data_IF_673215543090
#
_entry.id   IF_673215543090
#
_cell.length_a   1.000
_cell.length_b   1.000
_cell.length_c   1.000
_cell.angle_alpha   90.00
_cell.angle_beta   90.00
_cell.angle_gamma   90.00
#
_symmetry.space_group_name_H-M   'P 1'
#
loop_
_entity.id
_entity.type
_entity.pdbx_description
1 polymer ?
#
# COMPACT_ATOMS: atom_id res chain seq x y z
N UNK A 1 -2.87 -0.05 -8.21
CA UNK A 1 -2.55 1.29 -8.99
C UNK A 1 -1.25 1.05 -9.48
N UNK A 2 -0.60 1.52 -10.66
CA UNK A 2 0.85 1.77 -11.10
C UNK A 2 0.88 3.14 -10.84
N UNK A 3 2.09 3.47 -10.23
CA UNK A 3 2.24 4.84 -9.67
C UNK A 3 4.06 4.96 -10.27
N UNK A 4 3.90 6.35 -11.32
CA UNK A 4 5.25 6.69 -11.30
C UNK A 4 5.99 8.06 -10.74
N UNK A 5 6.75 7.52 -10.17
CA UNK A 5 7.61 8.72 -9.21
C UNK A 5 9.11 9.54 -9.16
N UNK A 6 8.71 10.37 -9.63
CA UNK A 6 10.03 11.35 -10.19
C UNK A 6 10.79 12.29 -8.76
N UNK A 7 11.88 11.43 -8.18
CA UNK A 7 12.70 12.72 -7.54
C UNK A 7 12.91 13.73 -8.18
N UNK A 8 12.43 14.83 -7.45
CA UNK A 8 12.60 16.16 -8.13
C UNK A 8 13.83 16.62 -7.68
N UNK A 9 14.08 16.65 -5.85
CA UNK A 9 14.67 17.56 -5.22
C UNK A 9 15.40 16.36 -3.95
N UNK A 10 16.53 16.22 -3.49
CA UNK A 10 16.48 15.57 -2.22
C UNK A 10 16.50 13.89 -2.17
N UNK A 11 16.68 13.69 -1.20
CA UNK A 11 16.83 11.94 -1.50
C UNK A 11 15.76 11.09 -0.72
N UNK A 12 15.03 9.93 -1.07
CA UNK A 12 14.17 9.37 -0.36
C UNK A 12 15.24 7.82 0.31
N UNK A 13 15.09 7.35 0.92
CA UNK A 13 15.11 5.85 1.54
C UNK A 13 13.40 5.54 1.86
N UNK A 14 13.64 3.95 0.76
CA UNK A 14 12.40 3.84 0.64
C UNK A 14 12.33 2.39 0.78
N UNK A 15 11.14 2.07 2.09
CA UNK A 15 11.67 0.86 2.15
C UNK A 15 9.75 -0.07 1.72
N UNK A 16 9.94 -1.46 0.57
CA UNK A 16 8.72 -1.72 0.30
C UNK A 16 8.40 -3.26 0.45
N UNK A 17 6.96 -3.72 0.12
CA UNK A 17 6.66 -4.74 0.55
C UNK A 17 6.20 -5.15 -0.33
N UNK A 18 5.89 -6.72 -0.65
CA UNK A 18 5.53 -7.46 -1.85
C UNK A 18 4.80 -8.17 -1.25
N UNK A 19 3.36 -8.56 -1.54
CA UNK A 19 2.04 -8.95 -1.20
C UNK A 19 2.54 -10.62 -1.67
N UNK A 20 2.58 -11.90 -0.69
CA UNK A 20 2.68 -12.93 -1.17
C UNK A 20 1.30 -13.54 -1.01
N UNK A 21 0.77 -13.88 -2.25
CA UNK A 21 -0.59 -14.78 -2.53
C UNK A 21 -0.56 -16.11 -2.20
N UNK A 22 -1.84 -16.25 -0.94
CA UNK A 22 -2.17 -17.51 -0.36
C UNK A 22 -2.48 -18.75 -2.36
N UNK A 23 -1.99 -20.00 -1.81
CA UNK A 23 -2.55 -20.80 -2.76
C UNK A 23 -3.94 -21.00 -2.85
N UNK A 24 -4.97 -20.65 -2.54
CA UNK A 24 -6.31 -20.64 -3.09
C UNK A 24 -6.27 -18.99 -3.49
N UNK A 25 -5.78 -17.83 -3.14
CA UNK A 25 -5.81 -17.00 -4.04
C UNK A 25 -4.83 -16.98 -5.87
N UNK A 26 -3.30 -17.92 -5.26
CA UNK A 26 -3.00 -18.30 -6.43
C UNK A 26 -4.32 -19.38 -7.73
N UNK A 27 -4.43 -20.15 -7.14
CA UNK A 27 -5.53 -21.03 -7.45
C UNK A 27 -6.86 -20.52 -8.00
N UNK A 28 -7.29 -19.32 -7.97
CA UNK A 28 -8.75 -18.28 -8.04
C UNK A 28 -7.77 -17.89 -9.05
N UNK A 29 -6.53 -17.14 -9.22
CA UNK A 29 -6.23 -16.24 -10.62
C UNK A 29 -5.85 -17.43 -11.93
N UNK A 30 -5.72 -18.89 -11.68
CA UNK A 30 -5.37 -19.49 -13.01
C UNK A 30 -6.43 -19.82 -12.78
N UNK A 31 -7.44 -20.46 -11.94
CA UNK A 31 -9.12 -20.46 -13.08
C UNK A 31 -9.57 -19.29 -13.74
N UNK A 32 -8.88 -18.06 -13.74
CA UNK A 32 -9.73 -16.40 -14.28
C UNK A 32 -8.83 -16.56 -15.32
N UNK A 33 -7.71 -17.24 -15.50
CA UNK A 33 -6.69 -17.09 -16.52
C UNK A 33 -7.08 -17.61 -17.93
N UNK A 34 -7.73 -18.80 -17.75
CA UNK A 34 -8.39 -19.38 -19.03
C UNK A 34 -9.26 -18.85 -20.07
N UNK A 35 -10.07 -17.37 -20.01
CA UNK A 35 -10.41 -16.70 -20.22
C UNK A 35 -9.62 -15.49 -20.60
N UNK A 36 -9.41 -15.40 -21.60
CA UNK A 36 -9.19 -14.29 -22.44
C UNK A 36 -10.03 -13.25 -22.66
N UNK A 37 -10.89 -12.59 -21.67
CA UNK A 37 -11.35 -11.13 -22.37
C UNK A 37 -11.83 -10.77 -20.78
N UNK A 38 -10.36 -9.24 -21.32
CA UNK A 38 -11.54 -7.88 -21.29
C UNK A 38 -11.83 -7.38 -19.97
N UNK A 39 -10.99 -6.59 -19.20
CA UNK A 39 -11.48 -5.33 -18.56
C UNK A 39 -12.95 -5.03 -17.62
N UNK A 40 -12.97 -5.04 -16.46
CA UNK A 40 -13.62 -4.30 -15.54
C UNK A 40 -14.64 -5.72 -14.49
N UNK A 41 -13.44 -6.58 -14.25
CA UNK A 41 -14.02 -7.66 -13.75
C UNK A 41 -13.32 -8.01 -11.63
N UNK A 42 -12.08 -7.17 -11.59
CA UNK A 42 -12.13 -7.14 -10.19
C UNK A 42 -13.11 -6.30 -9.37
N UNK A 43 -13.71 -5.41 -10.00
CA UNK A 43 -14.77 -4.59 -8.98
C UNK A 43 -15.92 -5.34 -8.85
N UNK A 44 -16.59 -6.33 -9.22
CA UNK A 44 -17.56 -7.14 -8.62
C UNK A 44 -17.35 -7.65 -7.58
N UNK A 45 -16.06 -8.75 -7.63
CA UNK A 45 -15.99 -9.90 -6.36
C UNK A 45 -16.06 -9.09 -4.61
N UNK A 46 -15.76 -8.06 -3.95
CA UNK A 46 -15.76 -7.40 -2.97
C UNK A 46 -17.23 -7.14 -3.11
N UNK A 47 -18.16 -6.55 -3.78
CA UNK A 47 -19.53 -6.74 -3.65
C UNK A 47 -20.09 -7.87 -2.77
N UNK A 48 -20.03 -8.96 -2.98
CA UNK A 48 -20.66 -10.10 -2.51
C UNK A 48 -20.64 -10.43 -1.09
N UNK A 49 -19.43 -9.97 -0.41
CA UNK A 49 -19.11 -10.15 1.16
C UNK A 49 -19.75 -9.26 2.22
N UNK A 50 -19.67 -7.91 1.58
CA UNK A 50 -20.87 -6.89 2.27
C UNK A 50 -22.02 -6.84 2.48
N UNK A 51 -22.79 -8.02 2.16
CA UNK A 51 -24.00 -8.46 2.47
C UNK A 51 -24.28 -9.18 3.96
N UNK A 52 -24.05 -9.54 4.70
CA UNK A 52 -23.77 -10.38 5.97
C UNK A 52 -23.92 -9.46 7.25
N UNK A 53 -24.83 -8.67 7.35
CA UNK A 53 -24.98 -7.60 9.04
C UNK A 53 -24.82 -8.61 10.24
N UNK A 54 -24.51 -7.55 11.20
CA UNK A 54 -24.45 -7.49 12.20
C UNK A 54 -24.22 -8.65 13.49
N UNK A 55 -23.29 -8.55 13.85
CA UNK A 55 -23.21 -9.13 15.56
C UNK A 55 -22.03 -8.28 16.69
N UNK A 56 -22.06 -7.71 17.69
CA UNK A 56 -21.09 -6.72 17.86
C UNK A 56 -20.30 -7.21 19.48
N UNK A 57 -20.22 -8.79 19.21
CA UNK A 57 -19.36 -9.36 20.20
C UNK A 57 -18.53 -10.63 20.40
N UNK A 58 -17.28 -10.09 19.39
CA UNK A 58 -15.94 -10.77 20.05
C UNK A 58 -14.27 -9.96 19.64
N UNK A 59 -14.46 -8.89 20.46
CA UNK A 59 -13.13 -8.09 20.40
C UNK A 59 -11.69 -9.22 20.34
N UNK A 60 -11.57 -10.69 20.40
CA UNK A 60 -10.77 -11.45 20.74
C UNK A 60 -10.41 -12.19 19.45
N UNK A 61 -10.90 -12.31 18.55
CA UNK A 61 -10.79 -13.09 17.48
C UNK A 61 -10.34 -12.61 16.12
N UNK A 62 -10.51 -11.18 16.42
CA UNK A 62 -10.08 -10.25 14.80
C UNK A 62 -8.81 -10.28 14.74
N UNK A 63 -7.67 -11.37 14.27
CA UNK A 63 -6.59 -10.97 13.59
C UNK A 63 -6.81 -10.56 12.40
N UNK A 64 -7.16 -9.17 12.21
CA UNK A 64 -8.00 -8.06 11.57
C UNK A 64 -8.21 -8.71 10.15
N UNK A 65 -9.43 -8.83 9.45
CA UNK A 65 -9.37 -9.43 8.40
C UNK A 65 -8.73 -8.70 7.08
N UNK A 66 -8.20 -7.36 6.71
CA UNK A 66 -7.00 -7.20 5.72
C UNK A 66 -5.45 -7.31 6.14
N UNK A 67 -5.29 -8.06 6.78
CA UNK A 67 -3.66 -8.13 7.03
C UNK A 67 -3.03 -8.82 6.36
N UNK A 68 -1.57 -8.83 5.77
CA UNK A 68 -1.04 -8.55 4.60
C UNK A 68 -0.50 -9.71 4.68
N UNK A 69 0.08 -11.06 4.50
CA UNK A 69 1.86 -12.09 4.16
C UNK A 69 2.07 -11.14 3.54
N UNK A 70 3.74 -10.96 3.31
CA UNK A 70 5.05 -9.88 2.64
C UNK A 70 5.96 -10.24 2.53
N UNK A 71 6.44 -10.21 1.55
CA UNK A 71 7.99 -9.99 1.53
C UNK A 71 8.44 -8.64 1.62
N UNK A 72 9.26 -8.63 2.56
CA UNK A 72 10.26 -7.47 2.98
C UNK A 72 11.41 -6.88 1.87
N UNK A 73 11.13 -5.75 0.96
CA UNK A 73 12.41 -5.27 0.22
C UNK A 73 13.49 -5.37 1.03
N UNK A 74 14.73 -5.10 0.35
CA UNK A 74 16.02 -4.43 0.84
C UNK A 74 15.84 -2.95 0.67
N UNK A 75 16.09 -1.75 1.61
CA UNK A 75 15.93 -0.55 1.78
C UNK A 75 16.98 0.33 0.26
N UNK A 76 15.89 0.98 -0.30
CA UNK A 76 16.61 1.59 -1.55
C UNK A 76 17.07 2.99 -1.02
N UNK A 77 17.84 3.86 -1.67
CA UNK A 77 18.23 4.90 -1.65
C UNK A 77 17.80 5.32 -3.07
N UNK A 78 17.29 6.50 -3.17
CA UNK A 78 16.63 7.16 -4.16
C UNK A 78 16.97 8.66 -3.88
N UNK A 79 17.75 9.17 -5.43
CA UNK A 79 18.41 10.31 -5.47
C UNK A 79 17.72 11.16 -6.77
N UNK A 80 17.33 12.58 -6.33
CA UNK A 80 17.36 13.01 -7.76
C UNK A 80 17.84 13.20 -8.63
N UNK A 81 18.28 13.55 -9.80
CA UNK A 81 16.78 12.92 -10.69
C UNK A 81 16.78 11.15 -11.16
N UNK A 82 15.75 11.07 -9.77
CA UNK A 82 15.10 9.74 -10.49
C UNK A 82 14.28 9.07 -10.67
N UNK A 83 13.73 8.50 -11.94
CA UNK A 83 11.80 8.10 -11.91
C UNK A 83 12.24 6.27 -11.42
N UNK A 84 11.10 6.25 -10.52
CA UNK A 84 10.74 5.13 -9.81
C UNK A 84 9.17 4.90 -10.42
N UNK A 85 9.12 3.21 -10.82
CA UNK A 85 7.54 2.64 -10.64
C UNK A 85 7.11 1.91 -10.31
N UNK A 86 5.98 1.75 -9.23
CA UNK A 86 5.35 0.61 -8.74
C UNK A 86 4.08 0.18 -9.46
N UNK A 87 3.89 -1.01 -9.58
CA UNK A 87 2.41 -1.95 -10.41
C UNK A 87 1.64 -2.39 -8.78
N UNK A 88 0.45 -2.92 -9.39
CA UNK A 88 -0.86 -3.47 -8.13
C UNK A 88 0.03 -4.69 -7.45
N UNK A 89 1.01 -5.20 -7.66
CA UNK A 89 1.71 -6.59 -7.50
C UNK A 89 2.87 -6.31 -6.91
N UNK A 90 3.89 -5.28 -7.29
CA UNK A 90 4.92 -5.23 -7.14
C UNK A 90 5.07 -3.48 -5.81
N UNK A 91 6.12 -3.35 -5.33
CA UNK A 91 6.29 -1.99 -4.72
C UNK A 91 4.92 -1.20 -3.97
N UNK A 92 4.00 -1.85 -4.18
CA UNK A 92 2.71 -1.35 -4.23
C UNK A 92 2.10 -0.99 -2.50
N UNK A 93 3.08 -1.77 -1.70
CA UNK A 93 2.83 -1.41 0.19
C UNK A 93 4.78 -0.52 0.22
N UNK A 94 4.20 0.49 0.47
CA UNK A 94 5.77 1.28 0.76
C UNK A 94 5.52 2.65 1.88
N UNK A 95 7.20 3.07 2.34
CA UNK A 95 7.24 3.98 2.94
C UNK A 95 8.53 4.68 2.55
N UNK A 96 8.09 6.20 2.57
CA UNK A 96 9.60 7.21 2.09
C UNK A 96 9.67 7.83 3.37
N UNK A 97 10.95 7.98 3.56
CA UNK A 97 11.84 8.54 4.74
C UNK A 97 12.49 9.88 4.17
N UNK A 98 12.53 10.97 3.83
CA UNK A 98 12.87 11.71 3.06
C UNK A 98 14.70 11.91 4.22
N UNK A 99 15.32 12.49 3.66
CA UNK A 99 16.62 12.68 3.92
C UNK A 99 16.51 14.12 4.64
N UNK A 100 17.48 14.62 5.49
CA UNK A 100 17.53 15.73 6.33
C UNK A 100 17.11 16.62 6.07
N UNK A 101 16.91 17.05 4.60
CA UNK A 101 17.38 18.06 3.89
C UNK A 101 16.01 18.20 3.33
N UNK A 102 15.09 16.90 2.98
CA UNK A 102 13.79 17.63 2.92
C UNK A 102 13.72 16.62 1.48
N UNK A 103 12.57 16.39 0.51
CA UNK A 103 12.74 16.08 -0.49
C UNK A 103 11.37 16.06 -1.53
N UNK A 104 11.15 15.98 -2.64
CA UNK A 104 10.19 16.44 -3.29
C UNK A 104 10.01 15.75 -4.50
N UNK A 105 8.80 14.90 -4.29
CA UNK A 105 8.41 13.37 -5.54
C UNK A 105 7.36 14.31 -6.17
N UNK A 106 7.27 13.99 -7.74
CA UNK A 106 6.29 14.42 -8.69
C UNK A 106 6.00 12.82 -8.76
N UNK A 107 4.51 12.30 -8.23
CA UNK A 107 3.53 10.92 -8.27
C UNK A 107 2.64 11.06 -9.44
N UNK A 108 2.58 10.53 -10.35
CA UNK A 108 1.41 9.94 -11.32
C UNK A 108 0.91 8.89 -10.85
N UNK A 109 -0.31 9.16 -10.82
CA UNK A 109 -0.90 7.89 -10.20
C UNK A 109 -2.38 7.32 -11.50
N UNK A 110 -1.89 6.27 -11.42
CA UNK A 110 -2.97 5.50 -12.68
C UNK A 110 -3.54 4.30 -12.00
N UNK A 111 -4.97 4.33 -12.10
CA UNK A 111 -5.54 5.18 -11.97
C UNK A 111 -5.24 6.21 -10.57
N UNK A 112 -5.95 6.70 -10.12
CA UNK A 112 -6.17 7.74 -8.69
C UNK A 112 -6.95 7.23 -7.53
N UNK A 113 -6.53 7.20 -6.35
CA UNK A 113 -7.64 7.18 -5.16
C UNK A 113 -8.82 7.29 -5.99
N UNK A 114 -10.07 6.43 -5.50
CA UNK A 114 -11.54 6.47 -5.18
C UNK A 114 -11.86 5.62 -4.37
N UNK A 115 -12.87 6.50 -2.88
CA UNK A 115 -13.32 5.94 -2.08
C UNK A 115 -15.01 5.37 -2.64
N UNK A 116 -15.60 5.68 -3.91
CA UNK A 116 -16.21 4.84 -4.31
C UNK A 116 -16.36 3.77 -5.23
N UNK A 117 -14.78 3.53 -5.61
CA UNK A 117 -14.40 2.31 -6.13
C UNK A 117 -13.60 1.86 -5.18
N UNK A 118 -13.39 1.57 -4.20
CA UNK A 118 -12.73 1.12 -3.18
C UNK A 118 -11.64 0.63 -3.54
N UNK A 119 -10.71 2.05 -3.88
CA UNK A 119 -9.26 2.61 -4.39
C UNK A 119 -9.19 3.70 -2.93
N UNK A 120 -8.95 3.30 -1.53
CA UNK A 120 -8.90 4.39 -0.54
C UNK A 120 -7.20 3.54 -0.23
N UNK A 121 -6.77 4.87 0.43
CA UNK A 121 -4.97 4.64 0.69
C UNK A 121 -5.52 3.82 2.26
N UNK A 122 -5.24 2.71 2.77
CA UNK A 122 -4.69 1.86 3.74
C UNK A 122 -3.24 2.11 4.10
N UNK A 123 -3.44 2.09 5.38
CA UNK A 123 -2.01 2.55 6.18
C UNK A 123 -1.67 0.90 6.88
N UNK A 124 -0.42 0.71 6.77
CA UNK A 124 0.14 -0.54 7.33
C UNK A 124 0.97 -0.27 8.39
N UNK A 125 0.97 -1.31 9.93
CA UNK A 125 2.20 -1.21 10.53
C UNK A 125 2.46 -3.05 10.52
N UNK A 126 3.84 -3.19 10.89
CA UNK A 126 4.65 -4.54 10.89
C UNK A 126 3.80 -5.14 11.97
N UNK A 127 3.37 -6.80 12.64
CA UNK A 127 3.30 -7.02 13.56
C UNK A 127 4.45 -7.70 14.12
N UNK A 128 4.72 -7.04 15.19
CA UNK A 128 5.43 -7.72 16.21
C UNK A 128 5.54 -9.69 16.27
N UNK A 129 6.34 -10.12 15.93
CA UNK A 129 6.37 -11.83 15.98
C UNK A 129 6.56 -12.06 17.74
N UNK A 130 6.05 -12.68 18.39
CA UNK A 130 6.07 -13.98 19.42
C UNK A 130 6.58 -14.95 18.66
N UNK A 131 7.98 -15.03 19.23
CA UNK A 131 9.27 -15.70 18.35
C UNK A 131 9.05 -17.39 18.05
N UNK A 132 7.61 -17.57 17.50
CA UNK A 132 7.08 -19.26 17.02
C UNK A 132 6.97 -19.24 15.57
N UNK A 133 8.17 -19.20 14.97
CA UNK A 133 8.28 -19.76 13.33
C UNK A 133 9.69 -20.30 12.86
N UNK A 134 9.20 -21.43 12.10
CA UNK A 134 10.42 -21.97 11.56
C UNK A 134 11.80 -21.12 10.96
N UNK A 135 12.59 -22.05 11.04
CA UNK A 135 14.08 -20.78 10.90
C UNK A 135 14.44 -21.02 9.34
N UNK A 136 13.81 -21.90 8.22
CA UNK A 136 14.10 -22.41 7.28
C UNK A 136 13.48 -21.20 6.41
N UNK A 137 12.34 -20.77 6.96
CA UNK A 137 11.32 -19.89 6.16
C UNK A 137 11.52 -18.01 6.53
N UNK A 138 12.15 -17.62 7.57
CA UNK A 138 12.45 -16.09 8.22
C UNK A 138 13.28 -15.47 7.09
N UNK A 139 13.48 -15.62 6.05
CA UNK A 139 14.61 -14.33 5.56
C UNK A 139 13.18 -13.26 4.64
N UNK A 140 12.85 -12.45 5.62
CA UNK A 140 12.33 -11.56 4.99
C UNK A 140 10.76 -11.44 4.37
N UNK A 141 10.14 -12.27 5.53
CA UNK A 141 8.46 -12.81 5.51
C UNK A 141 7.92 -12.20 6.63
N UNK A 142 6.84 -10.84 6.23
CA UNK A 142 6.17 -10.18 7.64
C UNK A 142 4.82 -10.38 7.67
N UNK A 143 3.87 -9.73 8.73
CA UNK A 143 2.64 -9.72 8.77
C UNK A 143 2.45 -7.96 8.80
N UNK A 144 1.90 -7.37 7.73
CA UNK A 144 1.35 -6.28 7.70
C UNK A 144 -0.08 -6.17 8.47
N UNK A 145 -0.49 -5.30 9.01
CA UNK A 145 -1.92 -4.87 10.18
C UNK A 145 -2.13 -3.41 9.51
N UNK A 146 -3.33 -3.53 9.19
CA UNK A 146 -4.18 -2.50 9.04
C UNK A 146 -4.31 -1.61 9.98
N UNK A 147 -3.69 -0.53 9.80
CA UNK A 147 -4.42 0.97 10.80
C UNK A 147 -5.07 2.01 10.22
N UNK A 148 -5.69 2.32 11.41
CA UNK A 148 -5.94 4.02 11.06
C UNK A 148 -4.57 5.05 10.43
N UNK A 149 -4.46 5.88 10.13
CA UNK A 149 -3.40 7.16 9.52
C UNK A 149 -3.42 7.56 11.26
N UNK A 150 -1.87 7.26 11.19
CA UNK A 150 -1.04 7.60 12.80
C UNK A 150 -1.40 9.35 12.54
N UNK A 151 -1.45 9.65 14.01
CA UNK A 151 -1.91 11.06 14.14
C UNK A 151 -0.77 12.18 14.28
N UNK A 152 0.43 11.82 14.27
CA UNK A 152 1.58 12.60 13.48
C UNK A 152 1.78 12.71 12.66
N UNK A 153 1.13 11.71 11.47
CA UNK A 153 1.17 12.11 10.15
C UNK A 153 0.09 12.92 9.69
N UNK A 154 0.79 13.98 8.84
CA UNK A 154 -0.26 15.19 8.52
C UNK A 154 0.38 15.28 6.88
N UNK A 155 -1.16 15.45 5.86
CA UNK A 155 -1.06 15.96 4.46
C UNK A 155 -1.77 17.42 4.61
N UNK A 156 -1.15 18.79 4.41
CA UNK A 156 -1.33 19.66 4.25
C UNK A 156 -1.22 20.08 2.69
N UNK A 157 -2.61 20.11 2.51
CA UNK A 157 -2.52 20.60 0.69
C UNK A 157 -2.64 22.24 0.59
N UNK A 158 -1.71 22.25 -0.66
CA UNK A 158 -1.73 23.59 -0.41
C UNK A 158 -2.28 23.97 -2.82
N UNK A 159 -2.36 25.36 -3.40
CA UNK A 159 -2.60 25.65 -4.93
C UNK A 159 -1.46 25.29 -5.38
N UNK A 160 -1.02 25.37 -6.50
CA UNK A 160 -0.18 24.83 -6.98
C UNK A 160 0.81 26.16 -7.29
N UNK A 161 2.11 26.58 -7.40
CA UNK A 161 2.41 27.98 -7.08
C UNK A 161 1.84 28.85 -5.91
N UNK A 162 1.17 28.53 -5.21
CA UNK A 162 0.68 29.47 -3.97
C UNK A 162 1.03 28.74 -2.56
N UNK A 163 1.83 27.97 -2.89
CA UNK A 163 2.57 26.63 -1.53
C UNK A 163 2.87 28.03 -0.69
N UNK A 164 2.27 28.34 0.25
CA UNK A 164 2.53 29.21 1.74
C UNK A 164 2.26 30.44 1.28
N UNK A 165 1.82 30.70 0.43
CA UNK A 165 1.20 32.25 0.73
C UNK A 165 -0.15 32.17 1.82
N UNK A 166 -0.04 33.34 2.54
CA UNK A 166 -0.86 33.74 3.00
C UNK A 166 -2.49 34.06 2.31
N UNK A 167 -3.29 33.46 2.99
CA UNK A 167 -4.85 33.25 1.68
C UNK A 167 -5.65 34.69 2.32
N UNK A 168 -4.80 35.71 2.57
CA UNK A 168 -5.30 37.02 3.31
C UNK A 168 -4.87 38.29 2.11
N UNK A 169 -5.90 38.19 0.24
CA UNK A 169 -6.09 39.27 0.02
C UNK A 169 -7.77 38.65 -0.94
#
# INVERSE_FOLDING_TARGET
MTVLSLVLYGKLSVKSFDIIDTEEQKMKKRQNGTLRERTEKWFTRRLMESIVGHDMTNIKSNLSSNALHTFENEVSEIKSPTLTELYPCEGNVHQFIAGPQGAAVLDVLVPPYNVGDNRDCTFYKKRNESEEWCESEKKNKVWLVPMVQPDWFQCLSGSYLNLGGDDDE
#
